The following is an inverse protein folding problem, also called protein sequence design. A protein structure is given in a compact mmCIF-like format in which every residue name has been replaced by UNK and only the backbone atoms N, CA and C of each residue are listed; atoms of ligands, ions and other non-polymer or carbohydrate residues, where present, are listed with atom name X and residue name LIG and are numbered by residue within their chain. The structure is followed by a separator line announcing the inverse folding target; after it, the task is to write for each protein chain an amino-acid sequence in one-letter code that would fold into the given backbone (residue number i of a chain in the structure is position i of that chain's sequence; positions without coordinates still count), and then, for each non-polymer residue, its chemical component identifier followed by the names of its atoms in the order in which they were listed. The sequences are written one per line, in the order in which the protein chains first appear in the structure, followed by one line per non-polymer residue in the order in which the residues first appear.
data_IF_265722231281
#
_entry.id   IF_265722231281
#
_cell.length_a   1.000
_cell.length_b   1.000
_cell.length_c   1.000
_cell.angle_alpha   90.00
_cell.angle_beta   90.00
_cell.angle_gamma   90.00
#
_symmetry.space_group_name_H-M   'P 1'
#
loop_
_entity.id
_entity.type
_entity.pdbx_description
1 polymer ?
#
# COMPACT_ATOMS: atom_id res chain seq x y z
N UNK A 1 -22.88 -11.22 -48.20
CA UNK A 1 -22.31 -10.88 -46.64
C UNK A 1 -22.15 -9.39 -46.31
N UNK A 2 -22.99 -8.73 -46.61
CA UNK A 2 -22.94 -7.81 -46.30
C UNK A 2 -24.27 -7.22 -45.31
N UNK A 3 -24.33 -6.25 -44.34
CA UNK A 3 -25.26 -5.80 -43.37
C UNK A 3 -25.89 -6.46 -42.28
N UNK A 4 -26.02 -7.91 -42.78
CA UNK A 4 -26.79 -8.33 -41.45
C UNK A 4 -25.72 -9.31 -40.82
N UNK A 5 -24.79 -9.10 -41.47
CA UNK A 5 -23.54 -9.95 -40.47
C UNK A 5 -22.67 -8.98 -39.45
N UNK A 6 -23.03 -7.53 -40.18
CA UNK A 6 -21.88 -6.50 -39.71
C UNK A 6 -23.26 -6.55 -38.10
N UNK A 7 -24.33 -6.33 -38.74
CA UNK A 7 -24.92 -6.08 -37.67
C UNK A 7 -25.09 -7.31 -36.45
N UNK A 8 -24.80 -7.94 -36.45
CA UNK A 8 -25.14 -9.68 -35.85
C UNK A 8 -23.36 -9.57 -34.70
N UNK A 9 -22.46 -9.07 -35.35
CA UNK A 9 -20.76 -8.77 -34.59
C UNK A 9 -21.40 -7.46 -33.99
N UNK A 10 -22.03 -6.74 -34.23
CA UNK A 10 -22.30 -5.54 -33.69
C UNK A 10 -22.94 -5.45 -32.19
N UNK A 11 -23.92 -6.31 -32.56
CA UNK A 11 -24.93 -6.97 -31.64
C UNK A 11 -24.09 -7.69 -30.52
N UNK A 12 -23.78 -8.61 -31.15
CA UNK A 12 -22.69 -9.62 -30.13
C UNK A 12 -21.71 -8.75 -29.63
N UNK A 13 -20.50 -7.93 -29.99
CA UNK A 13 -19.62 -7.11 -29.37
C UNK A 13 -20.53 -6.18 -28.38
N UNK A 14 -21.42 -5.79 -28.57
CA UNK A 14 -22.15 -4.85 -27.86
C UNK A 14 -22.70 -5.70 -26.25
N UNK A 15 -23.25 -6.95 -26.72
CA UNK A 15 -23.50 -7.76 -25.37
C UNK A 15 -22.53 -8.23 -24.74
N UNK A 16 -21.17 -8.47 -25.25
CA UNK A 16 -19.82 -9.04 -24.60
C UNK A 16 -19.76 -7.67 -23.55
N UNK A 17 -19.21 -6.63 -24.70
CA UNK A 17 -19.06 -5.15 -23.76
C UNK A 17 -19.80 -5.00 -22.44
N UNK A 18 -20.87 -5.13 -22.36
CA UNK A 18 -22.22 -5.19 -21.57
C UNK A 18 -21.80 -6.08 -20.46
N UNK A 19 -21.70 -7.59 -20.52
CA UNK A 19 -21.36 -8.52 -19.55
C UNK A 19 -19.69 -7.93 -19.03
N UNK A 20 -18.93 -7.83 -19.75
CA UNK A 20 -17.64 -7.05 -19.24
C UNK A 20 -18.02 -6.30 -17.99
N UNK A 21 -18.99 -5.09 -18.35
CA UNK A 21 -18.96 -4.09 -17.70
C UNK A 21 -20.19 -4.71 -16.01
N UNK A 22 -20.67 -5.58 -16.49
CA UNK A 22 -21.03 -6.43 -14.94
C UNK A 22 -20.40 -6.56 -14.07
N UNK A 23 -19.09 -7.37 -15.07
CA UNK A 23 -17.57 -7.88 -14.11
C UNK A 23 -16.73 -6.51 -13.54
N UNK A 24 -16.87 -5.52 -13.65
CA UNK A 24 -15.83 -4.36 -13.03
C UNK A 24 -15.91 -4.49 -11.92
N UNK A 25 -17.19 -4.21 -11.42
CA UNK A 25 -16.89 -3.91 -9.83
C UNK A 25 -16.34 -4.94 -9.17
N UNK A 26 -16.04 -6.32 -9.63
CA UNK A 26 -15.28 -7.60 -8.63
C UNK A 26 -13.70 -7.38 -9.44
N UNK A 27 -13.54 -5.77 -10.24
CA UNK A 27 -11.84 -5.54 -10.40
C UNK A 27 -11.74 -5.19 -9.21
N UNK A 28 -10.40 -5.51 -8.18
CA UNK A 28 -9.87 -5.40 -7.04
C UNK A 28 -8.80 -4.70 -7.25
N UNK A 29 -7.90 -4.62 -8.43
CA UNK A 29 -6.78 -3.79 -8.67
C UNK A 29 -6.80 -2.82 -9.77
N UNK A 30 -6.04 -1.73 -9.46
CA UNK A 30 -5.98 -0.57 -9.96
C UNK A 30 -4.86 -0.78 -11.70
N UNK A 31 -4.51 -1.84 -10.91
CA UNK A 31 -3.41 -2.75 -12.49
C UNK A 31 -4.32 -2.92 -13.47
N UNK A 32 -5.24 -3.98 -13.13
CA UNK A 32 -6.62 -4.55 -14.24
C UNK A 32 -7.23 -3.75 -14.80
N UNK A 33 -8.30 -2.41 -14.18
CA UNK A 33 -8.61 -1.38 -14.44
C UNK A 33 -8.10 -0.55 -15.00
N UNK A 34 -6.46 -0.76 -15.21
CA UNK A 34 -5.53 0.46 -16.07
C UNK A 34 -5.70 -0.42 -17.11
N UNK A 35 -5.50 -1.81 -17.25
CA UNK A 35 -5.26 -2.93 -18.19
C UNK A 35 -6.68 -2.83 -19.95
N UNK A 36 -7.68 -3.00 -18.62
CA UNK A 36 -8.92 -2.81 -19.64
C UNK A 36 -9.12 -1.89 -20.39
N UNK A 37 -8.81 -0.63 -19.79
CA UNK A 37 -8.73 0.80 -20.20
C UNK A 37 -7.77 1.15 -21.14
N UNK A 38 -7.21 0.12 -22.12
CA UNK A 38 -6.39 0.07 -23.10
C UNK A 38 -6.63 -0.94 -24.11
N UNK A 39 -7.68 -1.32 -23.74
CA UNK A 39 -7.92 -3.17 -24.66
C UNK A 39 -9.16 -2.04 -26.13
N UNK A 40 -9.89 -1.04 -25.33
CA UNK A 40 -11.09 -0.25 -26.39
C UNK A 40 -11.55 0.85 -26.06
N UNK A 41 -11.64 1.80 -26.90
CA UNK A 41 -12.25 2.98 -26.22
C UNK A 41 -13.58 2.61 -25.77
N UNK A 42 -14.50 1.97 -26.21
CA UNK A 42 -15.77 1.51 -25.41
C UNK A 42 -15.21 1.21 -23.61
N UNK A 43 -14.97 0.59 -23.74
CA UNK A 43 -14.13 -0.41 -22.39
C UNK A 43 -13.25 0.88 -21.45
N UNK A 44 -12.63 1.71 -21.93
CA UNK A 44 -11.95 3.04 -21.45
C UNK A 44 -13.47 4.36 -21.18
N UNK A 45 -13.87 4.28 -21.94
CA UNK A 45 -14.98 5.68 -21.18
C UNK A 45 -15.72 4.35 -20.07
N UNK A 46 -16.38 3.47 -20.59
CA UNK A 46 -17.35 2.78 -19.70
C UNK A 46 -16.78 2.71 -17.74
N UNK A 47 -14.93 2.24 -18.00
CA UNK A 47 -14.33 2.53 -16.71
C UNK A 47 -14.17 3.47 -16.54
N UNK A 48 -13.76 4.82 -16.86
CA UNK A 48 -14.03 6.16 -16.49
C UNK A 48 -14.92 6.74 -16.00
N UNK A 49 -16.31 5.72 -16.55
CA UNK A 49 -17.42 6.90 -16.47
C UNK A 49 -18.08 6.56 -14.62
N UNK A 50 -17.61 4.81 -14.87
CA UNK A 50 -18.32 4.08 -13.33
C UNK A 50 -17.43 4.76 -12.33
N UNK A 51 -18.25 5.97 -11.13
CA UNK A 51 -17.68 6.60 -10.03
C UNK A 51 -17.09 5.29 -9.19
N UNK A 52 -18.06 4.50 -9.26
CA UNK A 52 -17.90 3.18 -7.77
C UNK A 52 -16.69 2.68 -8.16
N UNK A 53 -15.78 2.50 -8.79
CA UNK A 53 -14.83 2.15 -9.01
C UNK A 53 -13.39 2.67 -8.46
N UNK A 54 -13.99 4.01 -8.69
CA UNK A 54 -12.52 5.01 -7.82
C UNK A 54 -12.79 5.69 -6.91
N UNK A 55 -13.78 4.84 -5.76
CA UNK A 55 -14.01 5.05 -4.35
C UNK A 55 -12.92 4.67 -3.74
N UNK A 56 -11.95 3.68 -3.61
CA UNK A 56 -11.00 2.93 -3.18
C UNK A 56 -9.91 2.84 -4.27
N UNK A 57 -8.69 3.58 -4.09
CA UNK A 57 -7.68 3.97 -4.69
C UNK A 57 -6.84 2.83 -4.10
N UNK A 58 -5.68 1.99 -4.69
CA UNK A 58 -4.75 1.34 -3.81
C UNK A 58 -3.39 1.07 -5.37
N UNK A 59 -2.75 2.07 -4.95
CA UNK A 59 -1.49 2.00 -5.70
C UNK A 59 0.01 1.24 -4.50
N UNK A 60 0.35 0.07 -5.24
CA UNK A 60 1.53 -0.81 -4.75
C UNK A 60 2.35 -0.49 -5.78
N UNK A 61 3.70 -0.93 -5.41
CA UNK A 61 4.54 -1.91 -6.36
C UNK A 61 4.58 -2.77 -7.37
N UNK A 62 4.44 -2.61 -8.45
CA UNK A 62 5.26 -1.88 -8.91
C UNK A 62 5.02 -0.63 -10.00
N UNK A 63 3.62 -0.68 -10.00
CA UNK A 63 3.26 0.62 -10.14
C UNK A 63 3.62 1.83 -9.90
N UNK A 64 3.42 1.93 -8.58
CA UNK A 64 4.25 3.37 -7.40
C UNK A 64 5.45 3.69 -8.01
N UNK A 65 6.20 2.98 -8.73
CA UNK A 65 7.35 3.38 -9.68
C UNK A 65 7.41 4.89 -10.41
N UNK A 66 6.22 4.11 -10.93
CA UNK A 66 5.90 5.20 -12.40
C UNK A 66 5.20 6.24 -12.04
N UNK A 67 3.93 6.22 -10.77
CA UNK A 67 3.26 7.52 -10.86
C UNK A 67 3.43 8.36 -10.31
N UNK A 68 2.89 9.56 -10.90
CA UNK A 68 2.72 10.52 -10.96
C UNK A 68 1.96 11.68 -10.39
N UNK A 69 1.94 13.38 -10.26
CA UNK A 69 1.17 13.51 -10.09
C UNK A 69 -0.18 13.77 -10.36
N UNK A 70 0.39 13.85 -11.83
CA UNK A 70 -0.81 14.59 -13.11
C UNK A 70 -1.50 12.86 -13.02
N UNK A 71 -0.90 11.93 -12.79
CA UNK A 71 -1.57 10.33 -13.45
C UNK A 71 -2.31 9.89 -12.00
N UNK A 72 -1.74 10.30 -10.66
CA UNK A 72 -2.93 10.29 -9.51
C UNK A 72 -4.03 11.09 -10.08
N UNK A 73 -3.90 12.16 -10.05
CA UNK A 73 -5.35 12.93 -10.33
C UNK A 73 -6.02 12.40 -11.82
N UNK A 74 -5.63 11.79 -12.76
CA UNK A 74 -6.52 11.25 -13.88
C UNK A 74 -7.46 10.30 -13.40
N UNK A 75 -7.03 9.23 -12.26
CA UNK A 75 -7.65 8.46 -11.86
C UNK A 75 -8.73 8.92 -10.69
N UNK A 76 -7.92 9.57 -9.66
CA UNK A 76 -8.25 10.26 -8.85
C UNK A 76 -9.95 11.25 -9.54
N UNK A 77 -9.64 11.86 -10.13
CA UNK A 77 -10.66 12.74 -10.51
C UNK A 77 -12.06 12.26 -10.80
N UNK A 78 -11.74 11.00 -11.11
CA UNK A 78 -13.37 10.34 -11.50
C UNK A 78 -14.32 9.85 -10.35
N UNK A 79 -13.66 9.67 -9.24
CA UNK A 79 -14.41 9.65 -8.02
C UNK A 79 -15.59 10.48 -7.41
N UNK A 80 -15.72 11.86 -8.34
CA UNK A 80 -16.23 12.73 -8.55
C UNK A 80 -16.58 12.90 -6.69
N UNK A 81 -15.30 13.94 -6.09
CA UNK A 81 -15.71 13.34 -4.48
C UNK A 81 -15.81 12.72 -3.50
N UNK A 82 -16.32 11.52 -4.14
CA UNK A 82 -16.39 10.09 -3.34
C UNK A 82 -15.72 9.22 -3.10
N UNK A 83 -14.37 9.56 -3.37
CA UNK A 83 -12.70 8.93 -2.94
C UNK A 83 -13.00 8.65 -1.18
N UNK A 84 -13.04 7.48 -0.72
CA UNK A 84 -13.29 7.10 0.63
C UNK A 84 -11.59 6.79 1.40
N UNK A 85 -10.86 6.16 0.09
CA UNK A 85 -10.00 4.94 0.51
C UNK A 85 -8.30 5.18 -0.55
N UNK A 86 -7.63 6.36 0.16
CA UNK A 86 -6.60 6.77 -0.66
C UNK A 86 -5.17 5.94 -0.44
N UNK A 87 -4.63 4.59 -0.97
CA UNK A 87 -3.46 3.96 -0.14
C UNK A 87 -2.38 4.42 -1.78
N UNK A 88 -1.43 4.62 -1.51
CA UNK A 88 0.08 5.02 -1.68
C UNK A 88 1.09 4.59 -1.47
N UNK A 89 1.91 3.24 -1.65
CA UNK A 89 2.48 3.03 -0.87
C UNK A 89 3.89 3.13 -2.56
N UNK A 90 4.83 3.39 -1.08
CA UNK A 90 6.40 3.93 -2.44
C UNK A 90 6.21 4.37 -3.12
N UNK A 91 5.33 5.59 -3.40
CA UNK A 91 4.95 6.49 -4.64
C UNK A 91 6.04 7.57 -4.30
N UNK A 92 6.97 7.19 -4.97
CA UNK A 92 8.55 8.96 -4.51
C UNK A 92 8.56 9.67 -5.61
N UNK A 93 7.29 9.84 -6.34
CA UNK A 93 7.14 10.62 -7.97
C UNK A 93 6.10 11.77 -7.53
N UNK A 94 5.24 11.47 -6.12
CA UNK A 94 4.39 12.11 -6.04
C UNK A 94 4.32 13.03 -4.78
N UNK A 95 3.96 14.15 -5.06
CA UNK A 95 4.11 15.28 -4.57
C UNK A 95 3.04 16.07 -3.38
N UNK A 96 3.95 16.63 -2.22
CA UNK A 96 2.65 17.41 -1.59
C UNK A 96 1.32 18.22 -2.33
N UNK A 97 2.09 19.14 -3.44
CA UNK A 97 1.02 19.82 -4.19
C UNK A 97 -0.37 18.58 -5.10
N UNK A 98 0.23 17.44 -5.45
CA UNK A 98 -0.42 16.14 -5.53
C UNK A 98 -1.40 15.45 -5.12
N UNK A 99 -0.70 15.25 -3.61
CA UNK A 99 -1.55 14.74 -2.84
C UNK A 99 -2.70 15.78 -2.60
N UNK A 100 -2.75 17.11 -2.46
CA UNK A 100 -3.08 18.10 -1.48
C UNK A 100 -4.14 18.72 -2.90
N UNK A 101 -4.08 18.37 -3.90
CA UNK A 101 -4.62 18.36 -4.88
C UNK A 101 -5.70 17.01 -5.21
N UNK A 102 -5.78 15.75 -4.90
CA UNK A 102 -6.37 14.87 -4.49
C UNK A 102 -7.52 15.36 -3.58
N UNK A 103 -6.94 15.17 -2.48
CA UNK A 103 -7.44 15.61 -1.40
C UNK A 103 -8.91 16.64 -1.71
N UNK A 104 -8.30 17.72 -1.97
CA UNK A 104 -9.29 19.14 -1.65
C UNK A 104 -10.92 18.68 -3.31
N UNK A 105 -10.27 17.66 -4.46
CA UNK A 105 -11.30 17.33 -4.85
C UNK A 105 -12.58 16.22 -3.85
N UNK A 106 -11.85 15.68 -2.96
CA UNK A 106 -12.11 14.29 -2.15
C UNK A 106 -12.58 14.52 -1.02
N UNK A 107 -13.01 15.33 -0.30
CA UNK A 107 -13.30 15.89 0.86
C UNK A 107 -13.66 14.28 1.84
N UNK A 108 -14.47 13.44 1.65
CA UNK A 108 -14.94 12.20 1.89
C UNK A 108 -13.82 11.32 2.16
N UNK A 109 -12.80 11.26 2.15
CA UNK A 109 -11.36 10.35 2.41
C UNK A 109 -11.62 9.34 3.88
N UNK A 110 -11.67 9.09 4.22
CA UNK A 110 -11.44 8.29 5.82
C UNK A 110 -10.28 7.89 6.00
N UNK A 111 -9.88 7.33 4.83
CA UNK A 111 -8.44 6.41 4.78
C UNK A 111 -7.33 6.60 4.00
N UNK A 112 -6.30 7.33 4.46
CA UNK A 112 -5.37 8.21 4.19
C UNK A 112 -3.86 7.21 4.49
N UNK A 113 -3.37 6.40 3.47
CA UNK A 113 -2.29 5.89 3.57
C UNK A 113 -0.93 6.24 2.78
N UNK A 114 -0.11 6.67 3.09
CA UNK A 114 0.96 7.63 2.07
C UNK A 114 2.27 7.04 2.44
N UNK A 115 2.51 5.61 2.85
CA UNK A 115 3.70 4.70 3.15
C UNK A 115 4.67 4.91 1.94
N UNK A 116 5.92 5.53 2.91
CA UNK A 116 7.67 5.73 2.07
C UNK A 116 7.48 6.23 0.26
N UNK A 117 6.58 7.35 0.85
CA UNK A 117 6.65 8.39 -0.15
C UNK A 117 7.06 9.59 -0.12
N UNK A 118 8.27 9.32 -0.64
CA UNK A 118 9.84 10.46 0.19
C UNK A 118 9.35 11.74 -0.77
N UNK A 119 8.91 12.28 -1.57
CA UNK A 119 8.49 12.99 -1.77
C UNK A 119 7.57 14.38 -1.29
N UNK A 120 7.01 13.38 -0.27
CA UNK A 120 6.02 14.31 0.73
C UNK A 120 6.91 15.14 1.75
N UNK A 121 6.43 15.69 2.56
CA UNK A 121 6.61 16.79 3.47
C UNK A 121 5.85 17.00 4.45
N UNK A 122 5.76 16.94 5.64
CA UNK A 122 4.84 17.30 7.00
C UNK A 122 4.21 17.82 6.42
N UNK A 123 4.10 19.58 6.56
CA UNK A 123 3.15 20.29 6.07
C UNK A 123 2.49 20.18 4.95
N UNK A 124 2.91 19.53 3.92
CA UNK A 124 1.91 19.16 2.68
C UNK A 124 0.87 18.06 3.61
N UNK A 125 1.09 17.37 4.27
CA UNK A 125 0.52 15.80 4.81
C UNK A 125 -0.57 17.19 5.69
N UNK A 126 -0.16 17.97 6.37
CA UNK A 126 -0.99 18.57 7.73
C UNK A 126 -2.38 19.38 7.33
N UNK A 127 -1.18 19.95 5.95
CA UNK A 127 -2.49 20.56 5.08
C UNK A 127 -3.94 20.35 4.80
N UNK A 128 -3.59 19.22 4.37
CA UNK A 128 -4.38 17.50 3.31
C UNK A 128 -5.14 17.31 4.71
N UNK A 129 -4.57 17.09 5.85
CA UNK A 129 -5.49 16.74 7.41
C UNK A 129 -6.35 17.86 7.86
N UNK A 130 -6.21 19.24 7.16
CA UNK A 130 -6.85 19.95 8.27
C UNK A 130 -7.81 20.19 6.98
N UNK A 131 -7.74 20.32 5.17
CA UNK A 131 -8.32 20.19 4.09
C UNK A 131 -9.82 19.21 4.68
N UNK A 132 -9.70 17.79 4.99
CA UNK A 132 -10.23 16.82 4.99
C UNK A 132 -11.21 16.99 6.28
N UNK A 133 -10.96 17.57 7.55
CA UNK A 133 -11.04 17.73 8.59
C UNK A 133 -12.23 18.90 8.77
N UNK A 134 -12.55 20.01 7.80
CA UNK A 134 -12.95 21.14 7.54
C UNK A 134 -14.34 21.34 8.13
N UNK A 135 -15.07 20.20 7.76
CA UNK A 135 -16.31 19.77 7.28
C UNK A 135 -17.18 19.24 8.25
N UNK A 136 -16.34 18.71 9.90
CA UNK A 136 -16.87 17.49 10.72
C UNK A 136 -16.90 16.09 10.11
N UNK A 137 -15.70 15.99 8.97
CA UNK A 137 -15.60 14.80 8.67
C UNK A 137 -14.47 14.32 9.30
N UNK A 138 -14.59 13.18 9.12
CA UNK A 138 -13.57 12.36 10.38
C UNK A 138 -12.81 11.27 9.42
N UNK A 139 -11.25 11.86 9.40
CA UNK A 139 -10.26 10.62 9.30
C UNK A 139 -10.03 9.03 10.23
N UNK A 140 -10.35 8.74 9.55
CA UNK A 140 -10.30 7.24 10.53
C UNK A 140 -8.79 7.01 10.53
N UNK A 141 -8.12 6.87 9.45
CA UNK A 141 -6.84 6.24 9.25
C UNK A 141 -5.68 7.41 8.60
N UNK A 142 -4.75 7.56 9.35
CA UNK A 142 -3.44 8.24 8.85
C UNK A 142 -2.21 7.45 8.89
N UNK A 143 -1.60 6.65 7.67
CA UNK A 143 -0.62 5.81 7.80
C UNK A 143 0.54 6.70 7.13
N UNK A 144 1.73 7.25 7.38
CA UNK A 144 2.51 8.13 7.09
C UNK A 144 4.23 7.94 6.96
N UNK A 145 4.29 6.21 8.02
CA UNK A 145 5.57 5.93 7.93
C UNK A 145 6.27 5.43 6.64
N UNK A 146 7.35 6.57 6.66
CA UNK A 146 8.39 6.54 5.64
C UNK A 146 8.75 7.63 4.67
N UNK A 147 7.74 8.81 5.19
CA UNK A 147 7.71 10.27 4.87
C UNK A 147 9.08 10.68 5.85
N UNK A 148 9.29 11.20 5.10
CA UNK A 148 10.75 12.22 5.92
C UNK A 148 10.48 13.24 6.79
N UNK A 149 10.83 13.92 7.49
CA UNK A 149 11.04 15.35 8.17
C UNK A 149 10.09 15.34 9.19
N UNK A 150 9.40 14.04 10.04
CA UNK A 150 8.58 14.26 10.56
C UNK A 150 9.39 14.87 12.44
N UNK A 151 8.51 16.24 12.73
CA UNK A 151 9.07 16.36 14.51
C UNK A 151 7.76 16.12 15.12
N UNK A 152 7.99 16.37 16.23
CA UNK A 152 7.09 15.87 17.64
C UNK A 152 6.26 17.15 17.30
N UNK A 153 6.39 18.22 17.13
CA UNK A 153 5.52 19.52 16.54
C UNK A 153 4.49 19.15 15.82
N UNK A 154 4.58 18.76 14.56
CA UNK A 154 3.88 18.09 13.99
C UNK A 154 3.15 16.88 13.96
N UNK A 155 3.71 15.96 15.12
CA UNK A 155 2.84 15.09 15.90
C UNK A 155 1.22 15.33 16.49
N UNK A 156 2.23 16.57 17.62
CA UNK A 156 1.13 17.82 18.22
C UNK A 156 -0.14 18.03 17.58
N UNK A 157 0.27 18.79 16.17
CA UNK A 157 -0.62 19.21 15.01
C UNK A 157 -1.60 17.97 14.56
N UNK A 158 -1.00 17.05 14.23
CA UNK A 158 -2.30 16.13 13.52
C UNK A 158 -2.78 15.39 14.57
N UNK A 159 -2.26 15.45 16.19
CA UNK A 159 -3.23 15.03 17.01
C UNK A 159 -4.67 15.60 17.49
N UNK A 160 -4.22 16.92 17.04
CA UNK A 160 -5.91 18.09 17.33
C UNK A 160 -6.89 17.77 16.38
N UNK A 161 -6.66 17.23 15.08
CA UNK A 161 -7.15 16.72 13.75
C UNK A 161 -7.78 15.74 13.79
N UNK A 162 -7.05 14.48 14.79
CA UNK A 162 -7.33 13.05 14.60
C UNK A 162 -8.17 13.00 15.41
N UNK A 163 -9.32 11.42 15.21
CA UNK A 163 -10.20 11.34 16.25
C UNK A 163 -10.22 10.83 17.73
N UNK A 164 -8.70 9.57 17.56
CA UNK A 164 -8.59 8.71 18.29
C UNK A 164 -7.05 8.18 18.47
N UNK A 165 -6.71 7.61 19.55
CA UNK A 165 -5.59 6.63 19.67
C UNK A 165 -5.76 5.70 18.35
N UNK A 166 -4.32 5.60 18.01
CA UNK A 166 -4.31 4.37 16.51
C UNK A 166 -4.58 5.24 15.42
N UNK A 167 -4.84 6.00 15.30
CA UNK A 167 -5.29 6.48 13.58
C UNK A 167 -4.12 6.93 13.11
N UNK A 168 -3.15 7.06 13.52
CA UNK A 168 -1.40 7.53 12.87
C UNK A 168 -0.60 6.53 13.22
N UNK A 169 0.18 6.12 12.42
CA UNK A 169 1.28 5.32 12.80
C UNK A 169 2.68 5.81 12.84
N UNK A 170 2.85 6.65 13.60
CA UNK A 170 3.87 7.51 14.02
C UNK A 170 3.70 7.99 15.44
N UNK A 171 4.53 7.69 16.28
CA UNK A 171 4.87 7.81 17.58
C UNK A 171 6.75 8.60 17.97
N UNK A 172 6.33 9.31 18.99
CA UNK A 172 7.99 9.61 19.76
C UNK A 172 8.48 8.33 20.25
N UNK A 173 9.55 7.49 19.37
CA UNK A 173 10.53 6.39 19.87
C UNK A 173 10.44 6.81 21.68
N UNK A 174 10.35 6.08 22.59
CA UNK A 174 11.15 6.12 23.34
C UNK A 174 12.46 5.43 24.17
N UNK A 175 13.17 5.06 23.09
CA UNK A 175 14.77 4.86 22.80
C UNK A 175 15.21 6.21 22.75
N UNK A 176 15.27 6.80 21.54
CA UNK A 176 15.77 7.95 20.67
C UNK A 176 14.91 8.63 20.67
N UNK A 177 13.50 8.81 20.68
CA UNK A 177 13.44 10.34 21.45
C UNK A 177 12.86 10.99 19.70
N UNK A 178 12.62 10.12 18.79
CA UNK A 178 12.70 10.68 17.45
C UNK A 178 11.16 10.25 16.87
N UNK A 179 10.51 10.91 16.27
CA UNK A 179 9.07 10.56 15.47
C UNK A 179 9.33 9.48 14.94
N UNK A 180 8.86 8.29 14.92
CA UNK A 180 9.15 7.19 14.04
C UNK A 180 7.60 6.30 14.11
N UNK A 181 7.81 5.54 13.39
CA UNK A 181 7.03 3.96 13.75
C UNK A 181 7.05 3.23 14.95
N UNK A 182 6.62 3.08 15.57
CA UNK A 182 6.84 1.92 16.58
C UNK A 182 5.82 0.64 16.39
N UNK A 183 6.48 -0.23 15.60
CA UNK A 183 5.33 -1.57 15.62
C UNK A 183 4.95 -2.63 17.32
N UNK A 184 3.84 -2.98 16.80
CA UNK A 184 4.19 -4.16 18.19
C UNK A 184 4.12 -4.83 17.99
N UNK A 185 4.53 -5.80 19.35
CA UNK A 185 5.44 -6.95 19.53
C UNK A 185 4.33 -8.11 19.82
N UNK A 186 4.26 -8.88 18.60
CA UNK A 186 3.46 -9.64 19.17
C UNK A 186 3.86 -10.53 20.21
N UNK A 187 4.98 -11.04 20.45
CA UNK A 187 5.84 -11.93 20.94
C UNK A 187 5.19 -12.25 22.80
N UNK A 188 4.87 -13.16 23.32
CA UNK A 188 3.95 -13.04 24.61
C UNK A 188 4.93 -12.58 25.48
N UNK A 189 6.13 -13.04 25.61
CA UNK A 189 6.59 -12.60 26.43
C UNK A 189 6.97 -11.12 26.90
N UNK A 190 6.54 -9.75 26.04
CA UNK A 190 6.49 -9.20 26.10
C UNK A 190 5.09 -8.45 26.17
N UNK A 191 4.32 -9.07 26.34
CA UNK A 191 2.87 -8.90 26.86
C UNK A 191 2.49 -8.21 28.33
N UNK A 192 3.70 -9.15 28.99
CA UNK A 192 3.73 -8.90 30.23
C UNK A 192 4.19 -8.04 30.84
N UNK A 193 2.89 -7.76 31.55
CA UNK A 193 2.91 -5.84 32.03
C UNK A 193 4.43 -5.61 32.86
N UNK A 194 5.28 -5.06 32.60
CA UNK A 194 6.74 -5.24 33.24
C UNK A 194 7.89 -4.10 32.51
N UNK A 195 8.44 -4.93 33.34
CA UNK A 195 10.23 -4.43 32.38
C UNK A 195 10.07 -4.49 30.92
N UNK A 196 9.92 -6.11 30.42
CA UNK A 196 10.27 -6.42 29.13
C UNK A 196 9.55 -5.84 28.21
N UNK A 197 8.23 -5.35 27.95
CA UNK A 197 7.19 -4.53 27.66
C UNK A 197 8.22 -3.50 27.41
N UNK A 198 8.12 -2.67 27.88
CA UNK A 198 9.17 -0.95 27.97
C UNK A 198 10.81 -1.52 26.99
N UNK A 199 11.33 -2.54 27.68
CA UNK A 199 12.60 -2.87 26.83
C UNK A 199 12.32 -3.17 25.51
N UNK A 200 11.44 -3.61 25.02
CA UNK A 200 10.55 -4.15 23.21
C UNK A 200 10.55 -2.90 22.73
N UNK A 201 9.66 -2.24 23.41
CA UNK A 201 9.02 -1.04 22.72
C UNK A 201 10.23 0.19 22.25
N UNK A 202 10.18 0.19 20.99
CA UNK A 202 10.79 0.78 20.03
C UNK A 202 11.11 1.26 18.63
N UNK A 203 11.42 2.01 17.61
CA UNK A 203 11.38 1.73 16.59
C UNK A 203 12.33 0.83 16.01
N UNK A 204 12.09 0.46 14.58
CA UNK A 204 12.95 -0.44 13.74
C UNK A 204 14.57 -0.18 13.78
N UNK A 205 15.12 0.94 14.61
CA UNK A 205 16.20 1.25 14.34
C UNK A 205 16.84 0.79 15.70
N UNK A 206 16.09 1.08 16.89
CA UNK A 206 16.30 1.21 17.83
C UNK A 206 16.34 -0.10 18.45
N UNK A 207 15.46 -1.49 17.88
CA UNK A 207 14.94 -2.70 18.49
C UNK A 207 14.68 -3.55 16.76
N UNK A 208 15.88 -4.22 17.07
CA UNK A 208 16.04 -5.24 15.86
C UNK A 208 14.90 -6.07 15.64
N UNK A 209 14.27 -6.47 14.66
CA UNK A 209 12.76 -7.08 14.52
C UNK A 209 13.09 -8.12 13.27
N UNK A 210 11.91 -8.95 13.52
CA UNK A 210 12.29 -9.55 12.03
C UNK A 210 11.40 -9.00 10.85
N UNK A 211 11.77 -9.16 9.87
CA UNK A 211 10.86 -8.04 8.65
C UNK A 211 9.64 -8.89 8.36
N UNK A 212 8.99 -9.86 8.91
CA UNK A 212 8.29 -10.75 8.31
C UNK A 212 7.03 -10.93 9.28
N UNK A 213 7.13 -11.14 11.11
CA UNK A 213 6.58 -10.87 11.80
C UNK A 213 6.96 -9.69 12.89
N UNK A 214 7.36 -8.80 12.34
CA UNK A 214 7.98 -7.44 13.82
C UNK A 214 8.17 -7.71 14.96
N UNK A 215 8.47 -9.28 15.43
CA UNK A 215 8.64 -9.79 16.66
C UNK A 215 10.06 -9.30 17.06
N UNK A 216 10.45 -8.58 18.24
CA UNK A 216 11.80 -7.89 18.52
C UNK A 216 13.18 -9.02 18.35
N UNK A 217 14.13 -9.14 18.36
CA UNK A 217 15.07 -10.12 18.26
C UNK A 217 16.14 -9.82 19.47
N UNK A 218 15.96 -10.46 20.74
CA UNK A 218 16.94 -10.08 21.46
C UNK A 218 18.47 -10.65 20.99
N UNK A 219 18.96 -10.49 21.85
CA UNK A 219 20.99 -10.53 21.65
C UNK A 219 21.06 -12.32 22.06
N UNK A 220 20.13 -12.50 22.32
CA UNK A 220 19.75 -14.63 22.42
C UNK A 220 19.28 -14.68 21.63
N UNK A 221 18.47 -14.31 20.20
CA UNK A 221 17.58 -14.91 19.75
C UNK A 221 18.66 -15.19 18.14
N UNK A 222 18.16 -16.18 17.69
CA UNK A 222 18.64 -16.48 16.36
C UNK A 222 18.05 -16.42 15.61
N UNK A 223 19.10 -14.95 14.07
CA UNK A 223 18.75 -14.41 13.31
C UNK A 223 19.10 -14.89 11.78
N UNK A 224 18.41 -15.11 10.79
CA UNK A 224 19.22 -15.51 10.00
C UNK A 224 18.75 -13.94 8.85
N UNK A 225 19.81 -13.54 7.60
CA UNK A 225 19.72 -12.48 7.06
C UNK A 225 18.79 -12.94 5.86
N UNK A 226 18.06 -12.06 4.94
CA UNK A 226 17.48 -12.39 4.36
C UNK A 226 18.51 -11.68 2.92
N UNK A 227 18.15 -12.26 1.84
CA UNK A 227 18.98 -11.67 0.61
C UNK A 227 19.02 -10.01 0.16
N UNK A 228 17.58 -9.49 0.98
CA UNK A 228 17.87 -8.05 0.90
C UNK A 228 18.88 -7.43 2.55
N UNK A 229 20.11 -7.33 1.85
CA UNK A 229 20.88 -7.46 2.66
C UNK A 229 20.34 -5.94 3.94
N UNK A 230 20.55 -6.26 5.17
CA UNK A 230 20.38 -5.26 6.37
C UNK A 230 19.02 -6.09 7.06
N UNK A 231 18.10 -6.69 6.52
CA UNK A 231 16.70 -7.26 6.49
C UNK A 231 17.01 -8.51 7.63
N UNK A 232 16.85 -8.61 8.55
CA UNK A 232 16.77 -10.29 9.06
C UNK A 232 15.44 -10.71 9.42
N UNK A 233 15.07 -12.05 9.74
CA UNK A 233 14.43 -12.97 9.92
C UNK A 233 14.44 -13.50 11.26
N UNK A 234 13.74 -13.59 12.40
CA UNK A 234 13.33 -14.98 13.23
C UNK A 234 13.78 -16.73 12.53
N UNK A 235 14.16 -17.34 13.21
CA UNK A 235 14.03 -18.27 12.88
C UNK A 235 12.77 -19.57 12.68
N UNK A 236 11.40 -18.97 12.87
CA UNK A 236 10.29 -19.59 12.72
C UNK A 236 9.89 -18.87 11.68
N UNK A 237 10.31 -17.48 11.06
CA UNK A 237 10.05 -17.16 9.82
C UNK A 237 11.05 -17.37 8.59
N UNK A 238 12.42 -17.56 8.76
CA UNK A 238 13.03 -18.00 8.17
C UNK A 238 12.62 -19.41 7.25
N UNK A 239 12.65 -20.49 8.51
CA UNK A 239 11.97 -22.04 7.93
C UNK A 239 10.42 -21.78 7.29
N UNK A 240 9.68 -20.88 7.17
CA UNK A 240 8.30 -20.97 6.64
C UNK A 240 8.70 -20.09 5.68
N UNK A 241 9.46 -19.22 5.48
CA UNK A 241 9.32 -18.54 4.28
C UNK A 241 9.61 -19.06 2.77
N UNK A 242 9.45 -19.15 1.51
CA UNK A 242 9.67 -19.62 0.72
C UNK A 242 11.36 -19.07 0.21
N UNK A 243 12.29 -19.73 -0.20
CA UNK A 243 13.58 -19.29 -0.38
C UNK A 243 13.91 -19.67 -1.71
N UNK A 244 15.11 -18.84 -2.46
CA UNK A 244 15.61 -19.32 -3.72
C UNK A 244 16.35 -20.29 -3.14
N UNK A 245 16.01 -21.11 -4.51
CA UNK A 245 17.14 -22.61 -4.72
C UNK A 245 18.24 -22.21 -4.83
N UNK A 246 18.87 -21.04 -5.39
CA UNK A 246 19.91 -20.87 -5.69
C UNK A 246 21.27 -20.28 -4.58
N UNK A 247 20.27 -19.84 -3.93
CA UNK A 247 21.02 -18.75 -2.70
C UNK A 247 20.29 -19.23 -1.30
N UNK A 248 19.35 -20.09 -1.38
CA UNK A 248 18.64 -20.27 0.26
C UNK A 248 18.17 -19.22 0.86
N UNK A 249 17.78 -18.15 -0.23
CA UNK A 249 17.59 -16.74 0.83
C UNK A 249 16.01 -16.49 0.59
N UNK A 250 15.10 -15.74 1.70
CA UNK A 250 13.58 -15.64 1.02
C UNK A 250 14.40 -14.21 0.66
N UNK A 251 13.20 -13.83 -0.01
CA UNK A 251 12.87 -12.43 -0.91
C UNK A 251 14.39 -11.84 -1.78
N UNK A 252 14.59 -13.24 -2.11
CA UNK A 252 15.93 -12.99 -3.21
C UNK A 252 15.28 -12.47 -4.67
N UNK A 253 15.52 -11.73 -5.23
CA UNK A 253 15.16 -10.93 -6.58
C UNK A 253 16.89 -11.15 -7.39
N UNK A 254 17.97 -11.69 -6.95
CA UNK A 254 18.48 -11.62 -8.00
C UNK A 254 18.85 -12.83 -8.92
N UNK A 255 18.41 -13.67 -8.57
CA UNK A 255 18.57 -15.16 -9.00
C UNK A 255 16.76 -15.11 -10.31
N UNK A 256 16.24 -13.92 -10.45
CA UNK A 256 14.74 -14.30 -10.95
C UNK A 256 15.05 -14.72 -12.00
N UNK A 257 15.85 -14.66 -12.92
CA UNK A 257 15.92 -14.43 -14.45
C UNK A 257 16.00 -16.16 -14.22
N UNK A 258 17.17 -17.04 -13.52
CA UNK A 258 17.49 -17.75 -13.82
C UNK A 258 16.62 -19.08 -12.96
N UNK A 259 15.13 -18.92 -12.94
CA UNK A 259 13.76 -18.59 -12.05
C UNK A 259 13.20 -19.77 -13.57
N UNK A 260 12.99 -18.69 -14.36
CA UNK A 260 12.31 -19.22 -16.42
C UNK A 260 12.93 -20.53 -16.72
N UNK A 261 14.57 -20.75 -16.33
CA UNK A 261 14.47 -22.10 -17.24
C UNK A 261 14.24 -23.74 -16.58
N UNK A 262 13.29 -23.58 -16.00
CA UNK A 262 12.95 -24.84 -15.48
C UNK A 262 11.63 -25.42 -15.35
N UNK A 263 10.66 -24.48 -16.02
CA UNK A 263 9.44 -25.05 -16.31
C UNK A 263 8.69 -26.12 -16.96
N UNK A 264 10.11 -27.35 -17.15
CA UNK A 264 10.00 -28.16 -18.48
C UNK A 264 9.81 -29.72 -17.65
N UNK A 265 10.21 -29.66 -16.18
CA UNK A 265 9.93 -30.91 -15.44
C UNK A 265 9.72 -30.81 -13.98
N UNK A 266 8.45 -30.84 -13.90
CA UNK A 266 7.60 -31.35 -12.98
C UNK A 266 6.31 -31.60 -12.79
N UNK A 267 6.58 -32.85 -13.43
CA UNK A 267 4.52 -33.38 -13.17
C UNK A 267 5.30 -33.78 -12.12
N UNK A 268 4.54 -33.83 -11.15
CA UNK A 268 3.80 -34.80 -9.92
C UNK A 268 2.92 -34.38 -9.30
N UNK A 269 1.72 -34.72 -9.41
CA UNK A 269 0.50 -35.27 -8.73
C UNK A 269 0.30 -34.51 -6.98
N UNK A 270 -1.37 -33.85 -6.41
CA UNK A 270 -1.66 -34.10 -5.50
C UNK A 270 -1.91 -34.87 -4.67
N UNK A 271 -1.53 -35.29 -2.86
CA UNK A 271 -1.43 -36.09 -1.98
C UNK A 271 -2.38 -35.30 -0.98
N UNK A 272 -3.65 -35.99 -1.28
CA UNK A 272 -4.77 -35.80 0.20
C UNK A 272 -5.18 -34.98 0.81
#
# INVERSE_FOLDING_TARGET
MRTEEKEQWRSESINMHKMLMVLLPYLHSLFELLSLSRVSPALRNAIRDQTVLWTKVVVDPPLSSRLTDDILWDFTSRSAGKLNTLILRKCSRVTSKGLWRVVDANPLIKKLIVTGCTELVPEGIIACVETLTKNNHKLETLHINGVPGFTKDHLSALSTYLPQEGAIDLEVCPKCDQVRMIPPCSRESCKREGRNERECRGCWYCVPRCMQCAVCLGPDTEVEETACGGDVLCLDCWQTLPKCRFCNKPYCTGHSSLRQDNATTDVCMPIL
#
